data_IF_104234353511
#
_entry.id   IF_104234353511
#
_cell.length_a   1.000
_cell.length_b   1.000
_cell.length_c   1.000
_cell.angle_alpha   90.00
_cell.angle_beta   90.00
_cell.angle_gamma   90.00
#
_symmetry.space_group_name_H-M   'P 1'
#
loop_
_entity.id
_entity.type
_entity.pdbx_description
1 polymer ?
#
# COMPACT_ATOMS: atom_id res chain seq x y z
N UNK A 1 -22.40 -44.04 -14.17
CA UNK A 1 -21.56 -43.70 -15.22
C UNK A 1 -21.89 -42.14 -15.84
N UNK A 2 -20.70 -41.13 -15.53
CA UNK A 2 -20.93 -40.09 -15.40
C UNK A 2 -20.52 -39.56 -16.77
N UNK A 3 -21.24 -38.95 -17.43
CA UNK A 3 -20.75 -38.65 -18.85
C UNK A 3 -19.92 -37.55 -18.93
N UNK A 4 -19.03 -37.76 -19.58
CA UNK A 4 -17.61 -35.66 -19.43
C UNK A 4 -18.23 -35.06 -20.59
N UNK A 5 -18.66 -33.75 -19.59
CA UNK A 5 -18.81 -32.29 -20.50
C UNK A 5 -17.78 -31.98 -21.61
N UNK A 6 -18.00 -31.05 -22.87
CA UNK A 6 -17.42 -30.98 -23.59
C UNK A 6 -16.18 -29.94 -23.94
N UNK A 7 -14.91 -30.47 -23.99
CA UNK A 7 -13.90 -29.90 -24.41
C UNK A 7 -13.91 -28.81 -25.43
N UNK A 8 -14.16 -27.64 -25.20
CA UNK A 8 -13.65 -26.41 -26.24
C UNK A 8 -14.51 -25.15 -26.34
N UNK A 9 -13.74 -24.10 -25.58
CA UNK A 9 -14.45 -23.13 -26.08
C UNK A 9 -13.25 -21.83 -27.48
N UNK A 10 -13.81 -21.64 -28.35
CA UNK A 10 -11.99 -20.71 -28.76
C UNK A 10 -12.52 -19.18 -28.16
N UNK A 11 -11.59 -18.85 -27.57
CA UNK A 11 -10.82 -17.78 -27.74
C UNK A 11 -9.99 -17.11 -28.69
N UNK A 12 -10.43 -16.33 -29.69
CA UNK A 12 -9.25 -15.70 -30.54
C UNK A 12 -8.52 -14.47 -30.19
N UNK A 13 -7.46 -14.93 -29.36
CA UNK A 13 -6.87 -13.96 -28.56
C UNK A 13 -5.86 -12.88 -29.83
N UNK A 14 -6.14 -12.01 -29.96
CA UNK A 14 -5.72 -10.66 -30.51
C UNK A 14 -4.21 -10.20 -30.12
N UNK A 15 -2.71 -11.45 -30.12
CA UNK A 15 -2.19 -11.03 -29.48
C UNK A 15 -1.50 -9.40 -30.26
N UNK A 16 -1.15 -8.69 -29.61
CA UNK A 16 -0.36 -7.60 -29.69
C UNK A 16 1.05 -8.12 -29.27
N UNK A 17 1.99 -8.12 -30.34
CA UNK A 17 3.34 -8.17 -29.13
C UNK A 17 3.87 -6.74 -28.43
N UNK A 18 3.82 -7.19 -27.07
CA UNK A 18 4.76 -6.88 -26.27
C UNK A 18 5.82 -7.07 -26.33
N UNK A 19 6.64 -5.90 -26.75
CA UNK A 19 8.24 -6.26 -26.86
C UNK A 19 8.85 -6.59 -25.30
N UNK A 20 9.47 -7.38 -24.59
CA UNK A 20 9.77 -7.56 -23.58
C UNK A 20 11.27 -7.07 -23.63
N UNK A 21 11.90 -6.07 -22.76
CA UNK A 21 13.02 -5.49 -22.71
C UNK A 21 13.27 -6.70 -22.37
N UNK A 22 14.76 -7.13 -22.77
CA UNK A 22 15.66 -8.55 -22.33
C UNK A 22 16.46 -8.11 -20.96
N UNK A 23 15.39 -9.07 -19.67
CA UNK A 23 16.39 -8.75 -18.61
C UNK A 23 17.25 -10.08 -18.57
N UNK A 24 18.65 -8.94 -17.97
CA UNK A 24 19.32 -10.25 -18.09
C UNK A 24 19.69 -11.29 -16.70
N UNK A 25 19.68 -12.13 -17.03
CA UNK A 25 19.50 -13.59 -15.65
C UNK A 25 20.79 -13.41 -14.79
N UNK A 26 21.66 -13.08 -15.03
CA UNK A 26 22.93 -13.55 -14.51
C UNK A 26 23.26 -12.04 -13.50
N UNK A 27 22.80 -11.11 -13.22
CA UNK A 27 23.19 -10.16 -11.96
C UNK A 27 22.44 -10.52 -11.21
N UNK A 28 23.02 -11.82 -10.22
CA UNK A 28 23.07 -11.95 -8.66
C UNK A 28 22.88 -10.75 -7.67
N UNK A 29 21.93 -9.98 -7.14
CA UNK A 29 21.52 -9.08 -6.08
C UNK A 29 21.69 -9.40 -4.73
N UNK A 30 23.03 -10.29 -4.26
CA UNK A 30 23.39 -10.66 -2.87
C UNK A 30 24.10 -9.41 -2.29
N UNK A 31 24.69 -8.22 -2.61
CA UNK A 31 25.86 -7.84 -2.23
C UNK A 31 25.12 -5.92 -1.67
N UNK A 32 23.90 -5.35 -2.16
CA UNK A 32 23.90 -3.87 -2.08
C UNK A 32 22.64 -3.96 -0.94
N UNK A 33 22.43 -3.71 0.05
CA UNK A 33 21.33 -3.50 1.25
C UNK A 33 21.19 -1.85 0.87
N UNK A 34 21.64 -0.78 -0.07
CA UNK A 34 21.18 0.10 -0.71
C UNK A 34 20.82 0.13 -2.13
N UNK A 35 19.94 -1.67 -1.88
CA UNK A 35 19.12 -1.14 -3.65
C UNK A 35 17.80 -0.10 -3.00
N UNK A 36 17.85 0.77 -3.70
CA UNK A 36 16.82 1.17 -3.86
C UNK A 36 15.30 0.66 -5.12
N UNK A 37 14.19 0.13 -4.18
CA UNK A 37 13.65 -0.28 -5.04
C UNK A 37 12.09 0.46 -5.23
N UNK A 38 12.12 0.84 -5.98
CA UNK A 38 10.82 1.33 -6.96
C UNK A 38 10.16 1.20 -7.54
N UNK A 39 8.67 0.41 -7.55
CA UNK A 39 8.26 -0.01 -8.18
C UNK A 39 7.18 0.79 -8.78
N UNK A 40 6.78 1.47 -10.01
CA UNK A 40 5.46 1.87 -10.54
C UNK A 40 4.15 0.26 -10.87
N UNK A 41 3.77 0.10 -9.99
CA UNK A 41 2.71 -1.19 -10.25
C UNK A 41 1.46 -0.66 -10.11
N UNK A 42 0.66 -1.09 -11.38
CA UNK A 42 -0.82 -0.38 -11.69
C UNK A 42 -1.19 -1.73 -11.00
N UNK A 43 -1.93 -1.07 -9.93
CA UNK A 43 -3.28 -2.13 -9.15
C UNK A 43 -4.39 -2.42 -9.96
N UNK A 44 -5.05 -3.24 -10.09
CA UNK A 44 -6.58 -4.08 -10.38
C UNK A 44 -6.92 -4.20 -9.10
N UNK A 45 -7.66 -3.22 -7.82
CA UNK A 45 -7.76 -3.58 -7.13
C UNK A 45 -9.22 -3.79 -6.95
N UNK A 46 -9.64 -5.11 -6.53
CA UNK A 46 -11.18 -5.40 -6.68
C UNK A 46 -11.37 -5.50 -4.81
N UNK A 47 -12.02 -4.35 -4.67
CA UNK A 47 -12.74 -4.27 -3.66
C UNK A 47 -13.68 -5.49 -3.55
N UNK A 48 -13.50 -6.35 -3.39
CA UNK A 48 -14.77 -7.28 -2.93
C UNK A 48 -15.23 -7.76 -1.36
N UNK A 49 -16.05 -7.21 -1.25
CA UNK A 49 -16.97 -7.10 -0.08
C UNK A 49 -17.50 -8.52 -0.42
N UNK A 50 -17.60 -9.62 -0.84
CA UNK A 50 -18.24 -10.59 -1.41
C UNK A 50 -18.86 -11.57 -0.28
N UNK A 51 -19.81 -10.95 0.19
CA UNK A 51 -20.80 -12.11 0.49
C UNK A 51 -21.72 -12.77 -0.51
N UNK A 52 -21.26 -13.81 -1.07
CA UNK A 52 -21.97 -14.91 -1.19
C UNK A 52 -23.31 -16.01 -0.10
N UNK A 53 -23.89 -14.98 -0.17
CA UNK A 53 -25.23 -15.45 0.52
C UNK A 53 -26.38 -14.33 0.65
N UNK A 54 -27.60 -14.71 0.29
CA UNK A 54 -28.95 -14.24 0.11
C UNK A 54 -28.87 -13.15 1.33
N UNK A 55 -28.66 -11.90 1.02
CA UNK A 55 -29.00 -10.17 2.04
C UNK A 55 -30.20 -9.94 1.68
N UNK A 56 -31.26 -9.39 2.34
CA UNK A 56 -32.39 -9.02 2.95
C UNK A 56 -32.06 -8.07 3.44
N UNK A 57 -30.95 -7.17 3.42
CA UNK A 57 -30.98 -5.62 4.11
C UNK A 57 -30.91 -4.33 3.10
N UNK A 58 -31.31 -3.82 3.10
CA UNK A 58 -31.86 -2.76 2.33
C UNK A 58 -30.35 -1.45 2.84
N UNK A 59 -29.67 -1.67 3.49
CA UNK A 59 -28.79 -0.36 3.83
C UNK A 59 -27.26 -1.02 3.47
N UNK A 60 -26.73 -2.09 3.36
CA UNK A 60 -25.45 -2.36 2.91
C UNK A 60 -24.77 -2.89 1.59
N UNK A 61 -24.20 -1.41 1.36
CA UNK A 61 -23.69 -1.10 0.06
C UNK A 61 -22.27 -1.88 -0.13
N UNK A 62 -22.57 -2.93 -0.46
CA UNK A 62 -20.99 -3.32 -1.09
C UNK A 62 -20.63 -2.84 -2.57
N UNK A 63 -19.78 -1.48 -2.57
CA UNK A 63 -19.14 -0.49 -3.40
C UNK A 63 -18.18 -2.17 -3.78
N UNK A 64 -18.51 -2.50 -5.33
CA UNK A 64 -17.44 -2.95 -5.89
C UNK A 64 -16.62 -1.55 -7.01
N UNK A 65 -15.74 -1.61 -6.15
CA UNK A 65 -14.46 -0.15 -6.82
C UNK A 65 -13.49 -1.49 -7.38
N UNK A 66 -13.13 -0.46 -8.60
CA UNK A 66 -12.23 -1.05 -9.24
C UNK A 66 -11.35 0.21 -9.36
N UNK A 67 -10.22 -0.30 -9.17
CA UNK A 67 -9.11 1.22 -8.28
C UNK A 67 -7.43 1.32 -9.36
N UNK A 68 -6.93 1.46 -10.02
CA UNK A 68 -5.27 1.48 -10.93
C UNK A 68 -4.64 2.90 -10.52
N UNK A 69 -3.75 2.39 -9.66
CA UNK A 69 -2.57 3.14 -8.67
C UNK A 69 -1.38 2.77 -10.12
N UNK A 70 -0.90 4.05 -9.49
CA UNK A 70 0.88 4.26 -10.18
C UNK A 70 1.08 4.22 -9.04
N UNK A 71 2.01 3.72 -7.90
CA UNK A 71 3.02 3.62 -6.80
C UNK A 71 4.33 4.63 -7.11
N UNK A 72 4.56 4.74 -6.21
CA UNK A 72 6.25 5.16 -6.50
C UNK A 72 6.37 5.41 -4.53
N UNK A 73 7.56 3.99 -4.49
CA UNK A 73 7.98 4.12 -3.10
C UNK A 73 9.64 3.99 -2.83
N UNK A 74 9.65 4.81 -2.01
CA UNK A 74 11.29 4.84 -1.47
C UNK A 74 11.58 4.52 -0.31
N UNK A 75 11.83 3.21 0.15
CA UNK A 75 12.34 3.11 1.44
C UNK A 75 13.17 3.79 1.83
N UNK A 76 14.23 4.30 1.95
CA UNK A 76 15.27 4.90 2.28
C UNK A 76 15.14 6.23 2.62
N UNK A 77 14.59 6.79 1.51
CA UNK A 77 13.97 8.09 1.92
C UNK A 77 12.38 8.25 2.50
N UNK A 78 12.34 6.98 2.85
CA UNK A 78 10.94 7.30 3.64
C UNK A 78 9.56 7.60 2.77
N UNK A 79 9.55 7.53 1.89
CA UNK A 79 8.48 8.32 0.46
C UNK A 79 7.68 7.23 0.27
N UNK A 80 6.17 7.45 0.25
CA UNK A 80 5.65 6.83 -1.11
C UNK A 80 4.28 7.41 -1.50
N UNK A 81 4.29 7.37 -2.68
CA UNK A 81 3.40 8.52 -3.61
C UNK A 81 2.27 7.32 -3.90
N UNK A 82 1.07 7.54 -4.43
CA UNK A 82 -0.01 6.70 -4.99
C UNK A 82 -0.62 7.69 -5.87
N UNK A 83 -0.39 7.74 -7.30
CA UNK A 83 -1.68 8.08 -7.69
C UNK A 83 -3.03 6.94 -8.28
N UNK A 84 -3.29 7.21 -7.91
CA UNK A 84 -4.74 6.00 -8.16
C UNK A 84 -5.99 6.97 -8.90
N UNK A 85 -6.71 5.67 -9.73
CA UNK A 85 -7.71 6.19 -10.59
C UNK A 85 -8.83 5.28 -9.86
N UNK A 86 -9.86 5.90 -9.15
CA UNK A 86 -10.79 4.83 -8.81
C UNK A 86 -12.29 4.92 -10.08
N UNK A 87 -12.52 3.87 -10.01
CA UNK A 87 -13.77 3.89 -11.13
C UNK A 87 -15.33 3.46 -10.14
N UNK A 88 -16.33 3.97 -9.69
CA UNK A 88 -17.45 3.39 -9.02
C UNK A 88 -18.43 3.55 -9.99
N UNK A 89 -18.35 1.97 -10.10
CA UNK A 89 -19.51 1.06 -11.23
C UNK A 89 -20.83 1.52 -10.70
N UNK A 90 -21.33 1.94 -9.59
CA UNK A 90 -22.34 1.77 -9.24
C UNK A 90 -23.10 3.13 -9.27
N UNK A 91 -22.25 4.31 -9.37
CA UNK A 91 -22.31 5.75 -9.28
C UNK A 91 -21.71 6.27 -11.00
N UNK A 92 -21.33 5.58 -11.45
CA UNK A 92 -20.84 5.70 -12.84
C UNK A 92 -19.97 7.00 -13.04
N UNK A 93 -19.04 7.47 -11.79
CA UNK A 93 -17.99 8.61 -11.90
C UNK A 93 -16.68 8.19 -11.55
N UNK A 94 -15.72 8.90 -11.99
CA UNK A 94 -14.18 8.10 -11.59
C UNK A 94 -13.57 9.28 -10.78
N UNK A 95 -12.68 8.86 -10.07
CA UNK A 95 -11.97 9.92 -8.79
C UNK A 95 -10.52 9.55 -9.48
N UNK A 96 -10.50 10.77 -9.72
CA UNK A 96 -8.24 10.68 -9.38
C UNK A 96 -8.17 11.16 -8.37
N UNK A 97 -7.19 10.12 -7.35
CA UNK A 97 -6.44 10.79 -6.20
C UNK A 97 -5.47 10.71 -6.26
N UNK A 98 -4.18 11.57 -5.88
CA UNK A 98 -2.60 11.51 -5.51
C UNK A 98 -2.60 11.71 -3.96
N UNK A 99 -2.01 10.45 -4.06
CA UNK A 99 -1.50 10.55 -1.98
C UNK A 99 0.09 10.69 -2.34
N UNK A 100 0.68 11.65 -1.32
CA UNK A 100 2.35 11.60 -0.74
C UNK A 100 2.24 11.26 0.41
N UNK A 101 2.98 10.60 0.95
CA UNK A 101 3.35 10.02 2.32
C UNK A 101 5.05 10.27 2.89
N UNK A 102 5.29 10.93 3.65
CA UNK A 102 6.35 11.28 4.11
C UNK A 102 6.79 10.95 5.42
N UNK A 103 7.03 9.98 5.95
CA UNK A 103 6.83 8.88 6.99
C UNK A 103 8.05 9.74 8.15
N UNK A 104 9.23 10.37 7.52
CA UNK A 104 10.38 10.72 8.25
C UNK A 104 9.95 11.88 8.73
N UNK A 105 8.74 12.75 8.48
CA UNK A 105 8.10 13.78 8.52
C UNK A 105 6.56 13.18 9.45
N UNK A 106 6.73 12.58 9.22
CA UNK A 106 4.79 11.87 9.95
C UNK A 106 3.90 12.83 9.22
N UNK A 107 4.09 12.95 7.87
CA UNK A 107 2.57 13.57 7.09
C UNK A 107 2.17 12.87 5.90
N UNK A 108 1.22 12.78 5.56
CA UNK A 108 0.16 12.60 4.18
C UNK A 108 -0.22 13.99 3.62
N UNK A 109 -0.22 14.08 2.21
CA UNK A 109 -0.84 14.86 1.57
C UNK A 109 -2.14 13.70 0.58
N UNK A 110 -3.30 14.14 0.62
CA UNK A 110 -3.87 13.58 -0.66
C UNK A 110 -4.76 14.36 -1.27
N UNK A 111 -4.10 14.21 -2.61
CA UNK A 111 -4.91 15.35 -3.43
C UNK A 111 -5.84 14.92 -4.26
N UNK A 112 -7.37 15.54 -4.27
CA UNK A 112 -8.03 15.37 -4.69
C UNK A 112 -9.00 16.47 -5.73
N UNK A 113 -9.55 16.76 -6.95
CA UNK A 113 -10.16 17.34 -7.71
C UNK A 113 -9.72 18.93 -7.53
N UNK A 114 -8.55 19.42 -7.22
CA UNK A 114 -7.38 20.14 -7.03
C UNK A 114 -7.39 20.94 -6.25
N UNK A 115 -8.31 20.18 -4.66
CA UNK A 115 -8.07 19.97 -3.24
C UNK A 115 -6.76 18.99 -2.73
N UNK A 116 -5.96 19.86 -1.46
CA UNK A 116 -5.19 18.92 -1.00
C UNK A 116 -5.57 19.06 0.55
N UNK A 117 -5.42 18.15 0.74
CA UNK A 117 -6.00 17.79 2.59
C UNK A 117 -4.23 17.50 3.05
N UNK A 118 -3.70 18.07 4.19
CA UNK A 118 -2.60 17.67 4.77
C UNK A 118 -2.96 16.73 5.99
N UNK A 119 -2.72 15.45 6.31
CA UNK A 119 -3.01 14.81 7.49
C UNK A 119 -1.64 14.32 8.42
N UNK A 120 -1.86 14.18 9.54
CA UNK A 120 -0.84 13.33 10.15
C UNK A 120 -0.54 12.16 9.98
N UNK A 121 0.69 11.73 9.96
CA UNK A 121 0.88 10.34 9.50
C UNK A 121 1.32 9.65 11.05
N UNK A 122 0.30 8.52 11.60
CA UNK A 122 0.66 8.14 12.49
C UNK A 122 0.94 6.39 12.61
N UNK A 123 0.91 6.38 11.67
CA UNK A 123 1.90 4.85 11.17
C UNK A 123 3.38 4.68 10.56
N UNK A 124 3.79 3.80 10.86
CA UNK A 124 5.44 3.34 10.09
C UNK A 124 4.94 3.00 9.13
N UNK A 125 6.39 3.44 8.23
CA UNK A 125 6.45 2.91 7.09
C UNK A 125 6.38 1.44 6.92
N UNK A 126 5.38 0.95 5.89
CA UNK A 126 5.38 -0.79 5.92
C UNK A 126 6.28 -0.99 5.69
N UNK A 127 7.30 -2.17 6.03
CA UNK A 127 8.70 -3.08 5.39
C UNK A 127 7.73 -3.44 4.21
N UNK A 128 8.84 -3.35 3.11
CA UNK A 128 8.80 -3.84 1.66
C UNK A 128 8.64 -4.93 1.89
N UNK A 129 9.66 -6.00 2.74
CA UNK A 129 10.09 -7.37 2.87
C UNK A 129 8.74 -8.12 3.48
N UNK A 130 8.71 -9.94 2.96
CA UNK A 130 8.00 -10.71 3.57
C UNK A 130 8.19 -11.00 4.93
N UNK A 131 6.89 -10.32 6.31
CA UNK A 131 7.47 -10.47 7.89
C UNK A 131 8.11 -11.76 7.87
N UNK A 132 9.20 -11.53 8.87
CA UNK A 132 9.69 -12.94 9.14
C UNK A 132 8.37 -14.24 10.18
N UNK A 133 7.42 -13.68 10.58
CA UNK A 133 6.65 -14.50 11.11
C UNK A 133 5.65 -14.91 10.08
N UNK A 134 6.30 -14.46 8.54
CA UNK A 134 4.90 -15.51 7.27
C UNK A 134 5.76 -16.87 7.35
N UNK A 135 4.22 -17.82 6.85
CA UNK A 135 4.45 -19.05 6.48
C UNK A 135 4.14 -19.51 4.98
N UNK A 136 5.25 -20.09 4.95
CA UNK A 136 5.63 -20.48 3.41
C UNK A 136 4.52 -21.45 2.91
N UNK A 137 3.83 -21.07 1.99
CA UNK A 137 2.53 -21.57 1.14
C UNK A 137 3.26 -22.36 0.17
N UNK A 138 4.16 -22.25 -0.38
CA UNK A 138 4.74 -23.05 -1.39
C UNK A 138 5.10 -22.21 -2.54
N UNK A 139 5.36 -22.70 -3.73
CA UNK A 139 5.58 -21.79 -5.55
C UNK A 139 4.63 -21.67 -5.86
N UNK A 140 4.40 -20.63 -6.96
CA UNK A 140 3.47 -20.49 -8.28
C UNK A 140 4.15 -20.57 -9.35
N UNK A 141 3.94 -21.20 -10.32
CA UNK A 141 5.05 -20.94 -11.94
C UNK A 141 4.06 -19.81 -12.48
N UNK A 142 4.07 -18.53 -12.78
CA UNK A 142 3.56 -18.49 -13.84
C UNK A 142 4.50 -17.83 -15.62
N UNK A 143 3.99 -17.71 -16.36
CA UNK A 143 4.79 -17.61 -17.30
C UNK A 143 5.74 -16.91 -17.58
N UNK A 144 6.95 -17.05 -17.65
CA UNK A 144 7.81 -16.03 -17.31
C UNK A 144 8.74 -15.66 -16.33
N UNK A 145 8.10 -16.42 -14.97
CA UNK A 145 8.73 -16.24 -13.58
C UNK A 145 7.97 -17.39 -12.71
N UNK A 146 8.71 -17.58 -11.45
CA UNK A 146 8.01 -18.31 -10.60
C UNK A 146 7.90 -17.20 -9.15
N UNK A 147 7.14 -17.68 -8.41
CA UNK A 147 6.57 -16.89 -7.12
C UNK A 147 6.93 -17.85 -5.97
N UNK A 148 7.02 -17.46 -5.04
CA UNK A 148 6.88 -17.81 -3.64
C UNK A 148 5.62 -17.01 -2.79
N UNK A 149 4.77 -18.26 -2.24
CA UNK A 149 3.73 -17.32 -1.88
C UNK A 149 3.93 -17.82 -0.36
N UNK A 150 3.54 -16.37 0.53
CA UNK A 150 3.74 -16.62 1.61
C UNK A 150 1.86 -15.82 2.50
N UNK A 151 1.82 -16.58 3.91
CA UNK A 151 0.88 -16.18 4.94
C UNK A 151 1.32 -15.59 5.64
N UNK A 152 0.58 -14.26 6.18
CA UNK A 152 0.79 -13.65 7.42
C UNK A 152 -0.22 -13.37 7.58
N UNK A 153 0.03 -13.44 9.43
CA UNK A 153 -1.72 -13.35 10.05
C UNK A 153 -1.32 -12.48 11.08
N UNK A 154 -1.69 -10.99 11.15
CA UNK A 154 -1.12 -10.14 12.21
C UNK A 154 -2.76 -10.16 13.44
N UNK A 155 -2.20 -10.69 14.27
CA UNK A 155 -3.09 -10.45 15.36
C UNK A 155 -3.73 -9.38 15.90
N UNK A 156 -2.54 -8.30 15.84
CA UNK A 156 -2.92 -6.81 16.04
C UNK A 156 -4.15 -6.24 16.00
N UNK A 157 -4.07 -6.08 14.50
CA UNK A 157 -5.22 -5.85 13.36
C UNK A 157 -6.10 -6.97 12.99
N UNK A 158 -5.89 -8.01 13.26
CA UNK A 158 -6.81 -8.97 12.45
C UNK A 158 -6.64 -9.21 11.59
N UNK A 159 -5.51 -8.55 10.76
CA UNK A 159 -5.63 -8.95 9.29
C UNK A 159 -4.54 -10.16 8.32
N UNK A 160 -5.59 -10.68 7.87
CA UNK A 160 -4.70 -11.73 7.31
C UNK A 160 -4.38 -11.81 5.93
N UNK A 161 -2.93 -11.52 5.24
CA UNK A 161 -2.53 -11.44 4.21
C UNK A 161 -1.80 -12.86 3.36
N UNK A 162 -1.74 -12.79 2.13
CA UNK A 162 -0.86 -13.60 1.48
C UNK A 162 -0.39 -13.12 0.54
N UNK A 163 1.30 -12.81 0.44
CA UNK A 163 1.84 -12.08 -0.62
C UNK A 163 2.47 -13.64 -1.67
N UNK A 164 2.26 -12.54 -2.85
CA UNK A 164 3.58 -13.58 -3.91
C UNK A 164 4.34 -12.53 -4.63
N UNK A 165 5.88 -13.12 -3.87
CA UNK A 165 6.82 -12.44 -4.62
C UNK A 165 7.37 -13.06 -5.76
N UNK A 166 8.36 -12.71 -6.43
CA UNK A 166 9.12 -13.30 -7.31
C UNK A 166 10.42 -13.95 -6.53
N UNK A 167 10.92 -15.72 -6.79
CA UNK A 167 12.40 -16.24 -6.18
C UNK A 167 13.86 -15.10 -6.52
N UNK A 168 13.50 -14.80 -7.77
CA UNK A 168 14.90 -14.25 -7.72
C UNK A 168 15.15 -13.05 -7.67
N UNK A 169 13.83 -11.96 -7.13
CA UNK A 169 14.29 -10.58 -6.56
C UNK A 169 13.36 -10.47 -5.72
N UNK A 170 12.72 -11.31 -5.19
CA UNK A 170 11.92 -10.91 -4.06
C UNK A 170 10.87 -9.55 -4.17
N UNK A 171 10.44 -9.82 -5.50
CA UNK A 171 9.33 -7.98 -6.09
C UNK A 171 7.99 -8.81 -6.04
N UNK A 172 7.60 -8.15 -5.21
CA UNK A 172 5.93 -8.30 -4.99
C UNK A 172 5.20 -8.46 -6.54
N UNK A 173 4.10 -9.80 -6.88
CA UNK A 173 3.36 -9.55 -7.66
C UNK A 173 2.20 -9.89 -7.52
N UNK A 174 1.68 -10.56 -6.33
CA UNK A 174 0.37 -10.57 -5.61
C UNK A 174 -0.01 -10.04 -4.37
N UNK A 175 -1.10 -9.05 -3.44
CA UNK A 175 -1.13 -9.49 -2.91
C UNK A 175 -2.50 -9.41 -2.20
N UNK A 176 -2.80 -10.06 -1.34
CA UNK A 176 -4.82 -10.15 -0.90
C UNK A 176 -4.58 -10.09 0.43
N UNK A 177 -5.83 -9.18 0.81
CA UNK A 177 -5.71 -9.40 3.06
C UNK A 177 -7.25 -9.45 3.01
N UNK A 178 -7.15 -9.92 4.08
CA UNK A 178 -8.90 -9.60 4.37
C UNK A 178 -8.65 -9.57 6.13
N UNK A 179 -9.66 -8.49 6.45
CA UNK A 179 -9.47 -7.90 7.81
C UNK A 179 -10.46 -8.57 8.34
N UNK A 180 -10.40 -8.89 10.01
CA UNK A 180 -11.26 -9.08 10.79
C UNK A 180 -12.47 -7.88 11.36
N UNK A 181 -13.30 -7.57 11.55
CA UNK A 181 -13.94 -6.74 12.24
C UNK A 181 -15.62 -6.89 12.43
N UNK A 182 -16.59 -5.67 12.36
CA UNK A 182 -17.68 -5.55 12.14
C UNK A 182 -18.34 -5.71 10.67
N UNK A 183 -17.48 -5.16 10.14
CA UNK A 183 -16.89 -5.22 8.55
C UNK A 183 -16.06 -5.79 7.60
N UNK A 184 -15.95 -6.92 6.95
CA UNK A 184 -14.67 -7.56 6.05
C UNK A 184 -14.38 -6.45 5.35
N UNK A 185 -13.18 -6.31 5.34
CA UNK A 185 -12.70 -6.02 3.51
C UNK A 185 -11.84 -6.58 3.54
N UNK A 186 -12.12 -7.16 1.84
CA UNK A 186 -11.38 -8.24 0.84
C UNK A 186 -10.40 -7.25 -0.04
N UNK A 187 -9.23 -6.83 0.03
CA UNK A 187 -8.61 -6.44 -0.93
C UNK A 187 -7.44 -7.75 -1.75
N UNK A 188 -7.54 -7.34 -3.13
CA UNK A 188 -6.47 -8.32 -3.94
C UNK A 188 -6.09 -7.20 -4.66
N UNK A 189 -4.42 -6.65 -4.67
CA UNK A 189 -3.50 -6.52 -5.76
C UNK A 189 -2.78 -7.10 -6.86
N UNK A 190 -2.62 -6.54 -7.71
CA UNK A 190 -1.76 -7.47 -8.54
C UNK A 190 -0.93 -5.92 -8.88
N UNK A 191 0.69 -6.60 -8.95
CA UNK A 191 1.33 -5.72 -9.44
C UNK A 191 2.18 -6.13 -10.71
N UNK A 192 2.00 -5.15 -11.96
CA UNK A 192 2.51 -4.54 -12.87
C UNK A 192 3.62 -3.92 -13.41
N UNK A 193 4.48 -3.95 -14.58
CA UNK A 193 5.39 -3.19 -14.88
C UNK A 193 6.37 -2.11 -13.93
N UNK A 194 6.83 -3.07 -12.80
CA UNK A 194 7.77 -3.01 -11.78
C UNK A 194 8.86 -2.80 -12.44
N UNK A 195 9.46 -1.23 -12.60
CA UNK A 195 10.98 -0.94 -12.12
C UNK A 195 11.79 -0.61 -10.84
N UNK A 196 12.73 -1.06 -10.88
CA UNK A 196 13.71 -0.72 -9.82
C UNK A 196 14.00 0.56 -9.45
N UNK A 197 13.42 1.72 -10.73
CA UNK A 197 13.84 3.12 -10.89
C UNK A 197 12.80 4.43 -10.47
N UNK A 198 13.17 5.20 -9.71
CA UNK A 198 12.13 6.11 -9.94
C UNK A 198 12.72 7.08 -10.98
N UNK A 199 12.45 7.42 -11.93
CA UNK A 199 12.87 8.24 -13.13
C UNK A 199 12.56 9.75 -13.12
N UNK A 200 11.63 9.93 -12.25
CA UNK A 200 11.22 11.33 -11.85
C UNK A 200 10.91 11.32 -9.87
N UNK A 201 12.11 12.05 -9.44
CA UNK A 201 11.88 12.01 -8.18
C UNK A 201 10.47 13.34 -7.29
N UNK A 202 10.38 14.33 -8.75
CA UNK A 202 9.00 15.29 -8.04
C UNK A 202 7.82 14.73 -8.01
N UNK A 203 7.98 13.02 -7.80
CA UNK A 203 5.83 12.55 -7.75
C UNK A 203 6.14 12.64 -6.16
N UNK A 204 7.13 12.71 -4.83
CA UNK A 204 6.93 13.10 -4.14
C UNK A 204 7.12 14.69 -3.58
N UNK A 205 6.49 15.37 -4.42
CA UNK A 205 7.34 16.93 -4.22
C UNK A 205 5.36 17.15 -4.26
N UNK A 206 4.49 17.30 -2.43
CA UNK A 206 3.57 18.43 -2.75
C UNK A 206 3.65 19.46 -3.58
N UNK A 207 2.51 19.65 -4.44
CA UNK A 207 2.13 21.20 -5.36
C UNK A 207 2.24 21.96 -4.55
N UNK A 208 2.05 22.95 -5.12
CA UNK A 208 2.65 24.49 -4.39
C UNK A 208 1.65 24.97 -3.33
N UNK A 209 0.37 24.85 -3.73
CA UNK A 209 -0.73 24.98 -3.20
C UNK A 209 -1.51 24.13 -2.23
N UNK A 210 -0.34 23.32 -2.00
CA UNK A 210 -1.10 22.12 -0.75
C UNK A 210 -0.39 22.93 0.47
N UNK A 211 -1.87 23.13 1.44
CA UNK A 211 -0.83 23.52 2.83
C UNK A 211 0.48 23.18 3.44
N UNK A 212 1.58 23.53 3.18
CA UNK A 212 2.60 23.48 3.77
C UNK A 212 2.46 23.06 5.23
N UNK A 213 3.46 22.71 6.25
CA UNK A 213 3.36 22.74 7.73
C UNK A 213 4.11 24.34 7.87
N UNK A 214 2.82 24.73 8.62
CA UNK A 214 3.10 25.75 9.25
C UNK A 214 3.76 25.50 9.73
N UNK A 215 5.07 26.17 10.18
CA UNK A 215 6.41 25.81 11.24
C UNK A 215 5.66 25.84 12.37
N UNK A 216 5.38 24.60 12.77
CA UNK A 216 4.09 24.45 14.01
C UNK A 216 5.65 25.00 14.89
N UNK A 217 5.68 26.70 14.95
CA UNK A 217 6.33 26.90 16.05
C UNK A 217 5.94 26.44 17.74
N UNK A 218 6.88 25.40 17.99
CA UNK A 218 7.48 24.65 19.33
C UNK A 218 6.89 25.31 20.40
N UNK A 219 6.18 26.23 20.70
CA UNK A 219 5.91 27.95 21.65
C UNK A 219 4.77 27.21 22.16
N UNK A 220 3.92 26.19 21.60
CA UNK A 220 2.47 25.99 22.56
C UNK A 220 2.93 24.74 23.28
N UNK A 221 4.26 24.39 23.83
CA UNK A 221 4.52 23.59 25.43
C UNK A 221 5.46 24.63 26.11
N UNK A 222 5.50 26.07 25.44
CA UNK A 222 6.47 26.70 26.09
C UNK A 222 5.57 27.40 26.60
N UNK A 223 4.78 27.95 26.14
CA UNK A 223 3.20 28.94 26.72
C UNK A 223 2.79 27.92 27.59
N UNK A 224 2.27 26.79 28.15
CA UNK A 224 1.60 26.04 29.28
C UNK A 224 3.13 26.03 30.48
N UNK A 225 4.53 26.35 29.85
CA UNK A 225 5.53 26.71 31.04
C UNK A 225 5.26 27.53 31.78
N UNK A 226 4.98 28.86 31.01
CA UNK A 226 5.10 30.10 31.59
C UNK A 226 4.03 30.31 32.32
N UNK A 227 2.83 29.58 32.32
CA UNK A 227 1.61 29.87 33.01
C UNK A 227 1.69 29.05 34.03
N UNK A 228 2.42 28.26 34.21
CA UNK A 228 2.31 27.33 35.38
C UNK A 228 3.80 27.40 36.21
N UNK A 229 4.14 28.28 36.70
CA UNK A 229 5.21 28.44 37.53
C UNK A 229 5.50 27.22 38.89
N UNK A 230 6.02 25.83 38.48
CA UNK A 230 6.14 25.29 39.26
C UNK A 230 7.49 25.46 40.37
N UNK A 231 6.42 26.09 41.35
CA UNK A 231 7.11 26.20 42.83
C UNK A 231 7.74 24.93 43.46
N UNK A 232 9.13 24.78 43.50
CA UNK A 232 9.42 23.80 43.75
C UNK A 232 9.61 24.10 45.42
N UNK A 233 8.58 23.29 46.04
CA UNK A 233 9.03 23.37 47.53
C UNK A 233 10.05 22.84 48.08
N UNK A 234 11.31 23.39 48.87
CA UNK A 234 12.44 22.10 49.25
C UNK A 234 11.84 22.23 50.26
N UNK A 235 11.74 20.85 51.03
CA UNK A 235 11.77 20.30 51.59
C UNK A 235 12.47 21.03 53.00
N UNK A 236 12.13 21.37 53.97
CA UNK A 236 13.00 21.78 55.14
C UNK A 236 13.19 20.40 56.26
N UNK A 237 14.86 19.93 56.10
CA UNK A 237 14.83 18.72 57.03
C UNK A 237 14.57 19.26 58.38
N UNK A 238 13.56 18.68 59.14
CA UNK A 238 13.69 19.14 60.84
C UNK A 238 14.44 17.89 61.11
N UNK A 239 15.94 18.95 61.94
CA UNK A 239 16.48 18.46 63.28
C UNK A 239 16.02 17.54 64.23
N UNK A 240 15.66 16.21 64.73
CA UNK A 240 15.58 15.95 65.89
C UNK A 240 15.77 14.56 66.02
#
# INVERSE_FOLDING_TARGET
MYTPLPTSCPVTVTHTPFVYGSFDPTKTTTDNPNQHFVWSANFLCKTSDSHKGTYSRTQDFASLAYATSKVYYDYDNKLVAVKERRLNKTASFTTDTWKIMQYSEAISYTIENGRCQRLPLADKMPSQCIPDQAVSLGTHKYPGFVAEVWFVKDNNTGRSTRYGVTIDSCMSVTESYITKGPEYTYVTSLYENMTQSIDDPSVFVPPSFCPRAAHRIRERLLEWRSLFPITVVHRMDRNN
#
